data_IF_711115646671
#
_entry.id   IF_711115646671
#
_cell.length_a   1.000
_cell.length_b   1.000
_cell.length_c   1.000
_cell.angle_alpha   90.00
_cell.angle_beta   90.00
_cell.angle_gamma   90.00
#
_symmetry.space_group_name_H-M   'P 1'
#
loop_
_entity.id
_entity.type
_entity.pdbx_description
1 polymer ?
#
# COMPACT_ATOMS: atom_id res chain seq x y z
N UNK A 1 -43.75 -11.75 11.50
CA UNK A 1 -44.79 -12.48 10.79
C UNK A 1 -44.98 -12.24 9.57
N UNK A 2 -44.92 -13.11 8.18
CA UNK A 2 -46.14 -14.02 8.40
C UNK A 2 -45.43 -15.60 8.20
N UNK A 3 -46.01 -16.48 8.66
CA UNK A 3 -45.89 -17.74 8.47
C UNK A 3 -46.84 -18.68 7.71
N UNK A 4 -45.88 -19.38 6.82
CA UNK A 4 -46.47 -21.03 6.24
C UNK A 4 -48.29 -21.23 6.42
N UNK A 5 -48.65 -21.04 5.16
CA UNK A 5 -50.04 -21.54 5.07
C UNK A 5 -50.23 -21.87 3.53
N UNK A 6 -49.27 -23.19 3.04
CA UNK A 6 -49.53 -23.76 2.31
C UNK A 6 -49.13 -25.54 1.98
N UNK A 7 -48.71 -25.77 2.73
CA UNK A 7 -48.10 -27.20 2.97
C UNK A 7 -49.29 -28.34 3.48
N UNK A 8 -50.79 -27.60 3.40
CA UNK A 8 -51.78 -28.75 4.06
C UNK A 8 -52.89 -28.98 3.07
N UNK A 9 -53.09 -28.25 1.79
CA UNK A 9 -54.31 -28.90 1.20
C UNK A 9 -53.60 -30.13 0.34
N UNK A 10 -52.54 -30.47 -0.15
CA UNK A 10 -51.90 -31.31 -1.05
C UNK A 10 -51.57 -32.48 -0.12
N UNK A 11 -51.17 -32.54 0.78
CA UNK A 11 -50.88 -33.41 2.01
C UNK A 11 -52.77 -34.42 2.43
N UNK A 12 -53.26 -33.66 2.61
CA UNK A 12 -54.67 -33.65 2.64
C UNK A 12 -55.58 -34.88 2.26
N UNK A 13 -55.39 -34.44 1.06
CA UNK A 13 -55.73 -34.76 -0.32
C UNK A 13 -55.43 -36.35 -1.12
N UNK A 14 -53.82 -36.48 -0.55
CA UNK A 14 -53.26 -37.69 -0.32
C UNK A 14 -53.85 -38.56 0.40
N UNK A 15 -53.93 -37.99 1.67
CA UNK A 15 -54.48 -38.85 3.20
C UNK A 15 -55.38 -39.50 2.77
N UNK A 16 -56.69 -38.66 2.25
CA UNK A 16 -58.14 -38.91 2.28
C UNK A 16 -58.20 -40.29 0.57
N UNK A 17 -57.48 -40.01 -0.03
CA UNK A 17 -57.37 -40.81 -1.56
C UNK A 17 -56.49 -42.27 -1.40
N UNK A 18 -55.60 -42.32 -0.29
CA UNK A 18 -55.22 -43.70 0.45
C UNK A 18 -56.16 -44.53 1.62
N UNK A 19 -56.63 -43.39 2.26
CA UNK A 19 -58.13 -43.68 3.15
C UNK A 19 -58.99 -44.98 2.90
N UNK A 20 -59.49 -43.85 1.20
CA UNK A 20 -60.70 -44.32 0.79
C UNK A 20 -60.45 -45.83 -0.31
N UNK A 21 -59.05 -45.80 -0.56
CA UNK A 21 -58.45 -47.06 -1.31
C UNK A 21 -58.38 -48.62 -0.21
N UNK A 22 -57.54 -47.93 0.79
CA UNK A 22 -57.52 -48.99 1.69
C UNK A 22 -58.49 -49.41 2.48
N UNK A 23 -59.98 -48.87 2.58
CA UNK A 23 -61.11 -49.34 3.01
C UNK A 23 -62.16 -50.18 2.14
N UNK A 24 -61.97 -49.99 0.89
CA UNK A 24 -62.23 -50.39 -0.64
C UNK A 24 -61.73 -51.94 -0.92
N UNK A 25 -59.99 -51.91 -0.56
CA UNK A 25 -59.94 -53.10 -0.72
C UNK A 25 -59.90 -54.16 1.05
N UNK A 26 -60.03 -53.17 2.18
CA UNK A 26 -60.22 -54.47 2.99
C UNK A 26 -62.18 -55.08 3.06
N UNK A 27 -62.52 -54.48 2.21
CA UNK A 27 -64.11 -54.93 2.20
C UNK A 27 -64.31 -55.93 0.84
N UNK A 28 -63.10 -55.39 0.21
CA UNK A 28 -63.30 -56.42 -1.17
C UNK A 28 -62.70 -57.95 -0.60
N UNK A 29 -61.29 -57.92 0.44
CA UNK A 29 -60.87 -59.12 0.48
C UNK A 29 -62.06 -59.59 2.12
N UNK A 30 -62.40 -59.09 2.46
CA UNK A 30 -63.46 -59.68 3.90
C UNK A 30 -64.69 -60.13 2.91
N UNK A 31 -65.32 -59.95 1.48
CA UNK A 31 -66.37 -59.94 0.51
C UNK A 31 -65.18 -61.41 0.43
N UNK A 32 -64.65 -61.45 0.01
CA UNK A 32 -63.68 -62.72 -1.35
C UNK A 32 -63.67 -63.52 0.42
N UNK A 33 -63.32 -63.62 1.45
CA UNK A 33 -62.86 -64.34 2.20
C UNK A 33 -64.26 -64.60 3.04
N UNK A 34 -65.49 -64.19 3.52
CA UNK A 34 -66.47 -64.04 3.50
C UNK A 34 -67.51 -65.32 2.81
N UNK A 35 -66.68 -65.37 1.58
CA UNK A 35 -67.64 -65.85 0.52
C UNK A 35 -66.63 -67.29 0.53
N UNK A 36 -65.18 -67.00 0.60
CA UNK A 36 -64.70 -68.43 0.91
C UNK A 36 -64.86 -69.40 1.53
N UNK A 37 -64.96 -68.40 2.98
CA UNK A 37 -65.49 -69.32 4.71
C UNK A 37 -66.99 -69.74 4.06
N UNK A 38 -68.13 -69.28 3.75
CA UNK A 38 -69.39 -70.16 3.66
C UNK A 38 -69.26 -71.06 2.97
N UNK A 39 -68.82 -70.82 1.47
CA UNK A 39 -69.00 -72.21 0.73
C UNK A 39 -68.25 -73.75 1.54
N UNK A 40 -66.82 -73.12 1.75
CA UNK A 40 -66.14 -74.07 2.40
C UNK A 40 -66.95 -75.18 3.57
N UNK A 41 -67.34 -73.96 4.10
CA UNK A 41 -68.71 -74.32 5.38
C UNK A 41 -69.96 -75.39 4.53
N UNK A 42 -70.28 -74.57 3.88
CA UNK A 42 -71.48 -75.31 2.91
C UNK A 42 -71.45 -76.71 2.39
N UNK A 43 -70.38 -76.66 2.30
CA UNK A 43 -69.69 -77.95 1.08
C UNK A 43 -69.16 -78.97 2.77
N UNK A 44 -68.20 -78.48 3.35
CA UNK A 44 -68.16 -79.69 4.99
C UNK A 44 -69.92 -80.25 5.05
N UNK A 45 -70.09 -79.37 5.33
CA UNK A 45 -72.12 -79.77 5.73
C UNK A 45 -72.93 -80.64 4.79
N UNK A 46 -72.68 -80.69 3.66
CA UNK A 46 -73.26 -81.45 2.51
C UNK A 46 -72.28 -82.90 2.39
N UNK A 47 -70.83 -82.95 2.42
CA UNK A 47 -70.21 -83.73 2.52
C UNK A 47 -70.74 -85.11 3.75
N UNK A 48 -70.43 -84.71 4.65
CA UNK A 48 -70.69 -85.57 6.12
C UNK A 48 -71.95 -86.38 5.84
N UNK A 49 -73.04 -85.81 5.90
CA UNK A 49 -74.17 -86.93 5.41
C UNK A 49 -74.50 -87.03 3.91
N UNK A 50 -73.94 -86.67 3.13
CA UNK A 50 -73.14 -87.56 1.63
C UNK A 50 -73.03 -88.79 2.09
N UNK A 51 -71.42 -88.79 2.71
CA UNK A 51 -70.28 -89.67 3.41
C UNK A 51 -71.41 -91.26 4.01
N UNK A 52 -72.71 -90.91 4.82
CA UNK A 52 -73.07 -91.62 5.79
C UNK A 52 -73.93 -91.91 4.52
N UNK A 53 -75.02 -91.43 3.79
CA UNK A 53 -75.97 -92.05 3.22
C UNK A 53 -74.76 -93.23 1.68
N UNK A 54 -74.11 -92.68 1.50
CA UNK A 54 -72.58 -93.68 0.94
C UNK A 54 -72.75 -95.02 1.45
N UNK A 55 -72.34 -94.87 2.72
CA UNK A 55 -72.12 -96.06 3.71
C UNK A 55 -73.64 -97.03 3.64
N UNK A 56 -74.83 -96.10 4.04
CA UNK A 56 -75.96 -96.90 4.04
C UNK A 56 -76.24 -97.65 2.61
N UNK A 57 -76.11 -97.04 1.37
CA UNK A 57 -76.18 -97.57 0.02
C UNK A 57 -74.87 -98.83 -0.31
N UNK A 58 -74.00 -98.93 0.44
CA UNK A 58 -73.01 -100.06 0.08
C UNK A 58 -73.59 -101.34 1.00
N UNK A 59 -74.29 -100.89 2.49
CA UNK A 59 -74.26 -101.85 3.41
C UNK A 59 -75.98 -102.21 2.28
N UNK A 60 -76.80 -101.58 1.72
CA UNK A 60 -78.14 -102.23 1.15
C UNK A 60 -77.74 -102.57 -0.26
N UNK A 61 -76.38 -102.67 -0.31
CA UNK A 61 -75.90 -103.72 -1.75
C UNK A 61 -76.44 -103.01 -2.66
N UNK A 62 -76.45 -101.50 -2.82
CA UNK A 62 -76.88 -100.60 -4.08
C UNK A 62 -75.88 -99.78 -4.57
N UNK A 63 -75.29 -100.76 -5.20
CA UNK A 63 -73.85 -100.16 -5.44
C UNK A 63 -73.63 -99.01 -6.38
N UNK A 64 -74.77 -98.97 -7.30
CA UNK A 64 -75.09 -98.06 -8.78
C UNK A 64 -74.90 -96.92 -7.87
N UNK A 65 -76.07 -96.05 -6.84
CA UNK A 65 -76.56 -95.76 -6.48
C UNK A 65 -75.19 -95.10 -5.59
N UNK A 66 -74.69 -95.79 -4.69
CA UNK A 66 -73.37 -95.13 -3.91
C UNK A 66 -72.51 -94.97 -4.68
N UNK A 67 -71.94 -95.31 -6.49
CA UNK A 67 -71.03 -94.48 -7.07
C UNK A 67 -71.15 -93.51 -8.31
N UNK A 68 -72.89 -93.05 -8.13
CA UNK A 68 -73.27 -91.61 -8.96
C UNK A 68 -73.49 -90.81 -7.48
N UNK A 69 -73.36 -91.63 -6.35
CA UNK A 69 -73.13 -90.13 -5.15
C UNK A 69 -72.01 -90.00 -5.25
N UNK A 70 -71.59 -91.07 -5.16
CA UNK A 70 -69.88 -90.59 -4.57
C UNK A 70 -68.86 -89.93 -6.06
N UNK A 71 -68.91 -89.99 -7.14
CA UNK A 71 -68.99 -89.13 -8.47
C UNK A 71 -69.72 -88.18 -8.37
N UNK A 72 -70.56 -86.97 -8.09
CA UNK A 72 -71.54 -86.46 -7.66
C UNK A 72 -70.39 -85.36 -6.46
N UNK A 73 -70.03 -85.93 -5.36
CA UNK A 73 -69.64 -85.22 -4.51
C UNK A 73 -67.96 -85.22 -4.78
N UNK A 74 -67.56 -85.88 -5.31
CA UNK A 74 -66.48 -85.72 -6.27
C UNK A 74 -66.60 -84.42 -7.45
N UNK A 75 -67.27 -84.88 -8.24
CA UNK A 75 -67.36 -83.03 -8.66
C UNK A 75 -67.45 -82.17 -7.85
N UNK A 76 -68.54 -81.92 -6.99
CA UNK A 76 -68.71 -81.13 -5.82
C UNK A 76 -67.39 -80.55 -5.66
N UNK A 77 -66.52 -81.38 -5.06
CA UNK A 77 -65.48 -81.22 -4.23
C UNK A 77 -64.37 -80.44 -5.54
N UNK A 78 -64.36 -80.97 -6.84
CA UNK A 78 -63.51 -80.30 -7.56
C UNK A 78 -63.86 -78.91 -8.27
N UNK A 79 -65.09 -78.68 -8.21
CA UNK A 79 -65.73 -77.64 -8.24
C UNK A 79 -65.25 -76.33 -7.08
N UNK A 80 -65.22 -76.65 -6.29
CA UNK A 80 -64.94 -75.99 -5.03
C UNK A 80 -63.35 -75.86 -5.00
N UNK A 81 -62.13 -77.08 -5.44
CA UNK A 81 -61.06 -76.40 -5.92
C UNK A 81 -60.44 -75.43 -6.48
N UNK A 82 -61.46 -75.59 -7.89
CA UNK A 82 -61.12 -75.08 -8.92
C UNK A 82 -61.38 -73.23 -8.40
N UNK A 83 -62.82 -73.45 -7.46
CA UNK A 83 -62.60 -72.34 -7.06
C UNK A 83 -61.99 -71.57 -5.98
N UNK A 84 -61.22 -72.09 -5.03
CA UNK A 84 -60.02 -72.01 -4.51
C UNK A 84 -58.83 -71.18 -4.91
N UNK A 85 -59.02 -72.12 -6.19
CA UNK A 85 -57.75 -71.76 -6.93
C UNK A 85 -57.70 -70.71 -7.80
N UNK A 86 -58.88 -70.12 -8.35
CA UNK A 86 -59.07 -68.79 -8.94
C UNK A 86 -59.25 -67.85 -7.66
N UNK A 87 -59.81 -67.88 -6.90
CA UNK A 87 -59.94 -67.09 -5.61
C UNK A 87 -58.46 -66.58 -5.57
N UNK A 88 -57.46 -67.80 -4.92
CA UNK A 88 -56.31 -67.43 -4.42
C UNK A 88 -55.34 -66.59 -5.98
N UNK A 89 -55.36 -67.10 -6.80
CA UNK A 89 -55.27 -66.61 -8.36
C UNK A 89 -55.68 -64.78 -8.41
N UNK A 90 -56.86 -64.45 -7.99
CA UNK A 90 -56.91 -63.69 -7.81
C UNK A 90 -56.34 -62.32 -7.09
N UNK A 91 -56.85 -62.92 -5.56
CA UNK A 91 -55.99 -62.47 -4.56
C UNK A 91 -54.06 -62.27 -5.03
N UNK A 92 -53.75 -63.29 -5.42
CA UNK A 92 -52.05 -62.55 -5.54
C UNK A 92 -52.28 -61.83 -7.02
N UNK A 93 -52.77 -61.70 -7.71
CA UNK A 93 -53.02 -60.49 -9.43
C UNK A 93 -53.26 -59.56 -8.49
N UNK A 94 -54.64 -59.14 -7.80
CA UNK A 94 -54.21 -57.88 -6.88
C UNK A 94 -52.99 -57.41 -6.11
N UNK A 95 -52.83 -58.71 -5.18
CA UNK A 95 -51.75 -57.99 -4.55
C UNK A 95 -50.37 -57.24 -5.43
N UNK A 96 -50.08 -58.58 -6.22
CA UNK A 96 -48.86 -58.14 -7.63
C UNK A 96 -49.05 -56.90 -7.99
N UNK A 97 -50.60 -56.05 -8.33
CA UNK A 97 -50.89 -55.40 -8.70
C UNK A 97 -50.63 -54.09 -7.55
N UNK A 98 -50.69 -53.55 -7.09
CA UNK A 98 -50.99 -52.93 -5.33
C UNK A 98 -49.41 -53.10 -5.74
N UNK A 99 -48.68 -54.14 -5.48
CA UNK A 99 -47.19 -53.93 -5.08
C UNK A 99 -46.29 -52.91 -6.44
N UNK A 100 -46.92 -53.48 -7.77
CA UNK A 100 -46.72 -52.79 -8.87
C UNK A 100 -46.34 -51.32 -8.57
N UNK A 101 -48.05 -50.77 -8.37
CA UNK A 101 -48.38 -49.25 -7.73
C UNK A 101 -47.77 -48.74 -6.69
N UNK A 102 -47.78 -49.26 -5.87
CA UNK A 102 -46.88 -49.23 -4.92
C UNK A 102 -45.21 -48.65 -5.40
N UNK A 103 -44.69 -49.76 -6.00
CA UNK A 103 -43.33 -49.52 -6.37
C UNK A 103 -43.03 -48.30 -7.60
N UNK A 104 -43.73 -47.98 -8.12
CA UNK A 104 -44.09 -46.82 -8.99
C UNK A 104 -43.97 -46.04 -8.41
N UNK A 105 -45.03 -45.53 -7.81
CA UNK A 105 -45.11 -44.51 -6.78
C UNK A 105 -43.53 -43.84 -5.77
N UNK A 106 -43.45 -44.93 -5.21
CA UNK A 106 -41.84 -44.71 -4.53
C UNK A 106 -41.09 -44.28 -5.25
N UNK A 107 -40.62 -45.13 -6.50
CA UNK A 107 -39.84 -44.64 -7.11
C UNK A 107 -39.69 -43.47 -7.65
N UNK A 108 -40.98 -42.80 -8.23
CA UNK A 108 -41.59 -41.06 -8.46
C UNK A 108 -41.35 -40.44 -7.11
N UNK A 109 -41.13 -40.86 -6.16
CA UNK A 109 -40.90 -40.03 -5.42
C UNK A 109 -39.78 -39.71 -4.43
N UNK A 110 -38.80 -40.81 -5.03
CA UNK A 110 -37.72 -41.10 -4.66
C UNK A 110 -37.03 -40.40 -5.69
N UNK A 111 -36.94 -40.58 -6.94
CA UNK A 111 -36.44 -39.53 -7.83
C UNK A 111 -36.55 -37.82 -7.58
N UNK A 112 -38.19 -37.34 -7.65
CA UNK A 112 -37.97 -35.94 -7.09
C UNK A 112 -37.33 -35.49 -6.08
N UNK A 113 -37.14 -36.31 -5.29
CA UNK A 113 -36.41 -35.82 -3.66
C UNK A 113 -35.01 -36.04 -4.08
N UNK A 114 -34.41 -37.07 -5.03
CA UNK A 114 -33.17 -36.76 -5.65
C UNK A 114 -32.93 -35.41 -6.58
N UNK A 115 -33.70 -35.27 -7.21
CA UNK A 115 -33.52 -33.96 -8.26
C UNK A 115 -34.29 -32.89 -7.56
N UNK A 116 -34.53 -32.81 -6.43
CA UNK A 116 -34.75 -31.60 -5.88
C UNK A 116 -34.09 -31.06 -5.21
N UNK A 117 -32.85 -32.41 -4.10
CA UNK A 117 -31.78 -32.28 -3.58
C UNK A 117 -30.50 -31.89 -4.73
N UNK A 118 -30.48 -32.05 -5.31
CA UNK A 118 -29.57 -31.75 -6.83
C UNK A 118 -29.35 -30.24 -6.86
N UNK A 119 -30.85 -29.93 -7.28
CA UNK A 119 -31.01 -28.58 -7.62
C UNK A 119 -31.01 -27.38 -6.38
N UNK A 120 -31.17 -27.58 -5.19
CA UNK A 120 -30.36 -27.23 -3.89
C UNK A 120 -29.14 -26.99 -3.53
N UNK A 121 -28.42 -28.17 -3.74
CA UNK A 121 -26.70 -28.20 -3.93
C UNK A 121 -26.69 -27.56 -4.87
N UNK A 122 -27.23 -27.07 -6.38
CA UNK A 122 -26.43 -26.53 -7.33
C UNK A 122 -26.84 -24.90 -6.63
N UNK A 123 -27.96 -24.59 -6.54
CA UNK A 123 -28.41 -23.27 -6.27
C UNK A 123 -27.16 -22.70 -5.00
N UNK A 124 -27.23 -23.62 -3.91
CA UNK A 124 -25.80 -23.40 -2.99
C UNK A 124 -24.53 -23.01 -3.24
N UNK A 125 -24.28 -24.01 -4.10
CA UNK A 125 -23.40 -23.71 -4.66
C UNK A 125 -22.68 -22.44 -5.63
N UNK A 126 -23.92 -22.23 -6.47
CA UNK A 126 -23.80 -20.66 -7.42
C UNK A 126 -23.83 -19.56 -6.71
N UNK A 127 -24.66 -19.94 -5.30
CA UNK A 127 -24.96 -18.02 -4.48
C UNK A 127 -23.52 -18.58 -3.54
N UNK A 128 -22.83 -19.58 -3.10
CA UNK A 128 -21.38 -18.96 -2.36
C UNK A 128 -20.45 -18.82 -3.50
N UNK A 129 -20.47 -19.40 -4.67
CA UNK A 129 -19.52 -19.31 -5.73
C UNK A 129 -19.58 -17.65 -6.20
N UNK A 130 -20.88 -17.09 -6.25
CA UNK A 130 -20.90 -15.68 -6.45
C UNK A 130 -20.40 -14.46 -5.22
N UNK A 131 -21.22 -14.84 -4.33
CA UNK A 131 -20.67 -14.51 -3.02
C UNK A 131 -19.07 -14.64 -2.72
N UNK A 132 -18.74 -15.09 -2.91
CA UNK A 132 -17.22 -15.25 -2.60
C UNK A 132 -16.46 -14.51 -4.03
N UNK A 133 -16.98 -14.40 -5.10
CA UNK A 133 -16.42 -13.82 -6.24
C UNK A 133 -16.85 -12.38 -5.82
N UNK A 134 -17.37 -11.87 -5.33
CA UNK A 134 -17.77 -10.51 -4.89
C UNK A 134 -17.59 -10.18 -3.89
N UNK A 135 -17.42 -10.91 -2.66
CA UNK A 135 -16.56 -10.68 -1.64
C UNK A 135 -15.32 -10.51 -1.14
N UNK A 136 -14.51 -11.41 -2.19
CA UNK A 136 -12.85 -11.55 -1.78
C UNK A 136 -12.21 -11.55 -3.08
N UNK A 137 -13.00 -11.87 -4.52
CA UNK A 137 -12.12 -12.12 -5.84
C UNK A 137 -12.48 -9.94 -6.31
N UNK A 138 -13.24 -9.12 -6.11
CA UNK A 138 -13.26 -8.16 -6.55
C UNK A 138 -12.07 -7.56 -5.92
N UNK A 139 -12.53 -7.05 -4.23
CA UNK A 139 -11.57 -6.21 -3.47
C UNK A 139 -9.96 -6.44 -3.64
N UNK A 140 -9.89 -8.06 -4.04
CA UNK A 140 -8.31 -8.74 -3.93
C UNK A 140 -8.00 -8.00 -5.47
N UNK A 141 -8.48 -7.94 -6.58
CA UNK A 141 -8.15 -7.35 -7.79
C UNK A 141 -8.19 -6.36 -7.94
N UNK A 142 -8.93 -4.88 -6.80
CA UNK A 142 -8.75 -4.18 -6.89
C UNK A 142 -7.39 -3.57 -5.96
N UNK A 143 -7.14 -4.39 -4.80
CA UNK A 143 -5.86 -3.95 -4.48
C UNK A 143 -4.66 -4.27 -4.76
N UNK A 144 -4.79 -5.40 -5.85
CA UNK A 144 -3.54 -5.35 -7.08
C UNK A 144 -3.56 -4.64 -7.86
N UNK A 145 -4.81 -3.90 -8.37
CA UNK A 145 -4.44 -2.13 -9.68
C UNK A 145 -3.78 -0.92 -8.59
N UNK A 146 -4.49 -1.34 -7.25
CA UNK A 146 -3.63 0.15 -6.50
C UNK A 146 -1.95 -0.17 -6.19
N UNK A 147 -1.59 -1.43 -5.96
CA UNK A 147 -0.31 -1.76 -5.26
C UNK A 147 0.19 -1.81 -7.45
N UNK A 148 -0.13 -2.15 -8.41
CA UNK A 148 0.13 -2.04 -9.02
C UNK A 148 0.48 -0.44 -9.75
N UNK A 149 -0.30 0.24 -9.86
CA UNK A 149 -0.83 2.01 -9.68
C UNK A 149 0.29 2.74 -9.05
N UNK A 150 0.80 2.41 -7.41
CA UNK A 150 2.03 3.13 -6.80
C UNK A 150 3.15 2.70 -6.71
N UNK A 151 3.29 1.23 -7.45
CA UNK A 151 4.67 0.58 -8.41
C UNK A 151 4.99 1.44 -9.82
N UNK A 152 3.81 1.73 -10.53
CA UNK A 152 3.45 2.51 -11.66
C UNK A 152 4.07 4.12 -11.46
N UNK A 153 4.16 4.56 -10.11
CA UNK A 153 4.21 5.89 -9.36
C UNK A 153 3.20 6.87 -9.65
N UNK A 154 1.87 6.33 -10.24
CA UNK A 154 0.90 6.82 -9.92
C UNK A 154 0.09 6.90 -8.60
N UNK A 155 0.32 8.00 -7.54
CA UNK A 155 -0.31 8.23 -6.37
C UNK A 155 -1.38 8.72 -6.56
N UNK A 156 -2.16 8.96 -7.68
CA UNK A 156 -3.66 9.32 -7.26
C UNK A 156 -4.77 9.31 -6.77
N UNK A 157 -5.26 9.67 -5.94
CA UNK A 157 -6.66 9.59 -5.44
C UNK A 157 -7.23 8.83 -5.67
N UNK A 158 -7.58 7.32 -5.29
CA UNK A 158 -8.15 6.37 -5.60
C UNK A 158 -9.36 6.05 -4.44
N UNK A 159 -10.75 6.00 -3.94
CA UNK A 159 -11.71 5.80 -3.57
C UNK A 159 -11.46 4.54 -2.66
N UNK A 160 -11.16 4.62 -1.16
CA UNK A 160 -10.95 2.70 -0.63
C UNK A 160 -12.50 2.95 -0.19
N UNK A 161 -12.71 1.26 -0.71
CA UNK A 161 -13.58 0.89 0.00
C UNK A 161 -14.08 0.81 1.56
N UNK A 162 -15.37 0.66 1.64
CA UNK A 162 -15.88 0.82 3.17
C UNK A 162 -16.16 -0.58 3.40
N UNK A 163 -15.59 -1.26 3.92
CA UNK A 163 -15.54 -2.24 4.87
C UNK A 163 -14.92 -2.51 5.95
N UNK A 164 -15.64 -3.89 7.16
CA UNK A 164 -15.01 -4.18 8.38
C UNK A 164 -14.11 -5.55 8.19
N UNK A 165 -13.89 -6.10 7.06
CA UNK A 165 -13.08 -7.45 7.04
C UNK A 165 -11.92 -7.30 6.82
N UNK A 166 -11.03 -8.20 6.54
CA UNK A 166 -9.12 -8.14 6.09
C UNK A 166 -9.12 -7.93 5.09
N UNK A 167 -9.69 -7.89 3.90
CA UNK A 167 -9.69 -7.20 2.53
C UNK A 167 -9.79 -5.58 2.29
N UNK A 168 -11.02 -4.74 3.52
CA UNK A 168 -10.99 -3.47 3.34
C UNK A 168 -9.72 -3.39 4.18
N UNK A 169 -9.24 -4.24 4.87
CA UNK A 169 -8.21 -3.98 6.19
C UNK A 169 -6.62 -3.72 5.01
N UNK A 170 -6.44 -4.55 4.31
CA UNK A 170 -5.74 -4.59 3.42
C UNK A 170 -5.71 -3.29 2.20
N UNK A 171 -7.00 -2.76 1.76
CA UNK A 171 -7.10 -1.86 0.79
C UNK A 171 -6.71 -0.33 1.35
N UNK A 172 -7.56 -0.29 2.81
CA UNK A 172 -6.97 0.71 3.95
C UNK A 172 -5.78 0.89 4.01
N UNK A 173 -4.84 -0.23 4.51
CA UNK A 173 -2.98 -0.36 4.87
C UNK A 173 -2.95 0.05 3.51
N UNK A 174 -2.82 -0.10 1.96
CA UNK A 174 -2.65 0.27 0.84
C UNK A 174 -2.77 1.59 0.62
N UNK A 175 -3.78 2.14 0.80
CA UNK A 175 -4.09 3.65 0.55
C UNK A 175 -3.61 4.21 1.49
N UNK A 176 -3.51 4.00 3.01
CA UNK A 176 -2.12 4.80 3.90
C UNK A 176 -1.05 4.75 3.47
N UNK A 177 -0.44 3.90 2.69
CA UNK A 177 1.44 3.22 2.34
C UNK A 177 1.20 4.34 0.89
N UNK A 178 -0.11 4.23 0.20
CA UNK A 178 0.05 5.57 -1.13
C UNK A 178 0.24 7.11 -0.47
N UNK A 179 -0.98 7.25 0.57
CA UNK A 179 -0.29 8.28 1.33
C UNK A 179 0.76 9.10 1.62
N UNK A 180 1.56 8.06 2.45
CA UNK A 180 2.81 8.50 2.81
C UNK A 180 3.73 8.71 1.61
N UNK A 181 3.66 7.77 0.74
CA UNK A 181 4.33 7.71 -0.41
C UNK A 181 4.25 8.86 -1.16
N UNK A 182 3.03 9.92 -1.63
CA UNK A 182 2.38 11.33 -1.66
C UNK A 182 3.47 11.83 -1.05
N UNK A 183 2.90 12.17 0.21
CA UNK A 183 3.74 13.01 0.96
C UNK A 183 5.33 13.28 1.00
N UNK A 184 5.66 12.17 0.85
CA UNK A 184 6.84 12.11 1.16
C UNK A 184 7.45 12.69 -0.04
N UNK A 185 7.22 12.37 -1.53
CA UNK A 185 7.16 13.67 -3.09
C UNK A 185 7.07 14.57 -3.04
N UNK A 186 5.79 15.32 -1.93
CA UNK A 186 5.69 16.45 -1.82
C UNK A 186 7.00 17.29 -1.16
N UNK A 187 7.51 16.51 0.22
CA UNK A 187 8.55 17.00 1.04
C UNK A 187 9.87 17.14 -0.21
N UNK A 188 10.25 16.15 -1.03
CA UNK A 188 10.95 16.01 -1.55
C UNK A 188 11.12 17.47 -2.41
N UNK A 189 10.03 17.24 -2.92
CA UNK A 189 9.60 18.40 -4.57
C UNK A 189 9.83 19.77 -3.26
N UNK A 190 9.32 19.91 -2.57
CA UNK A 190 9.77 21.25 -1.62
C UNK A 190 11.14 21.60 -0.84
N UNK A 191 11.66 21.03 -0.77
CA UNK A 191 13.18 20.69 -0.47
C UNK A 191 13.88 21.12 -1.99
N UNK A 192 13.56 20.58 -2.93
CA UNK A 192 14.53 20.77 -4.32
C UNK A 192 14.23 22.12 -4.84
N UNK A 193 13.00 23.08 -4.43
CA UNK A 193 12.76 24.19 -4.73
C UNK A 193 13.41 25.24 -3.50
N UNK A 194 13.58 24.81 -2.38
CA UNK A 194 14.05 25.67 -1.44
C UNK A 194 15.63 25.84 -1.60
N UNK A 195 16.11 24.42 -2.25
CA UNK A 195 17.48 23.74 -2.47
C UNK A 195 18.26 24.93 -4.07
N UNK A 196 16.78 25.18 -4.46
CA UNK A 196 17.26 25.83 -6.12
C UNK A 196 17.14 27.38 -5.74
N UNK A 197 16.41 27.58 -4.87
CA UNK A 197 16.29 29.00 -4.29
C UNK A 197 17.91 29.51 -4.08
N UNK A 198 17.97 29.06 -3.11
CA UNK A 198 19.35 28.41 -1.94
C UNK A 198 20.92 28.59 -3.26
N UNK A 199 20.17 28.23 -4.31
CA UNK A 199 21.37 28.06 -5.22
C UNK A 199 21.17 29.39 -6.04
N UNK A 200 20.08 29.66 -6.64
CA UNK A 200 20.16 31.17 -7.09
C UNK A 200 20.87 32.36 -6.61
N UNK A 201 19.95 31.82 -5.01
CA UNK A 201 20.86 32.96 -3.83
C UNK A 201 22.71 32.97 -4.27
N UNK A 202 23.01 32.20 -4.09
CA UNK A 202 24.45 32.37 -3.82
C UNK A 202 25.35 32.38 -5.02
N UNK A 203 24.62 32.16 -6.54
CA UNK A 203 25.18 32.50 -7.29
C UNK A 203 25.20 34.45 -7.71
N UNK A 204 23.81 34.86 -6.64
CA UNK A 204 23.51 36.61 -6.58
C UNK A 204 25.19 36.67 -5.89
N UNK A 205 25.26 36.11 -4.54
CA UNK A 205 26.29 36.35 -3.77
C UNK A 205 27.69 36.16 -4.37
N UNK A 206 28.02 35.10 -5.16
CA UNK A 206 29.04 35.08 -5.97
C UNK A 206 29.51 36.10 -7.17
N UNK A 207 28.63 36.79 -7.83
CA UNK A 207 28.50 37.78 -8.36
C UNK A 207 29.15 38.91 -7.90
N UNK A 208 28.15 39.18 -7.18
CA UNK A 208 28.21 40.59 -5.75
C UNK A 208 30.00 40.23 -5.06
N UNK A 209 30.50 38.91 -5.04
CA UNK A 209 31.97 38.83 -4.49
C UNK A 209 33.11 39.00 -5.51
N UNK A 210 32.58 38.52 -6.51
CA UNK A 210 33.66 38.61 -7.70
C UNK A 210 33.99 40.23 -7.89
N UNK A 211 32.87 41.41 -8.16
CA UNK A 211 32.81 42.63 -8.36
C UNK A 211 33.62 43.18 -6.96
N UNK A 212 33.25 43.07 -5.80
CA UNK A 212 34.06 43.26 -4.51
C UNK A 212 35.67 42.64 -4.80
N UNK A 213 35.51 41.76 -5.57
CA UNK A 213 37.07 41.43 -5.46
C UNK A 213 37.76 42.79 -6.45
N UNK A 214 37.42 42.31 -7.28
CA UNK A 214 37.81 43.66 -8.72
C UNK A 214 37.71 45.29 -8.08
N UNK A 215 36.99 45.45 -7.03
CA UNK A 215 37.56 46.81 -6.76
C UNK A 215 38.94 46.68 -5.48
N UNK A 216 38.69 45.62 -4.68
CA UNK A 216 39.57 45.24 -3.94
C UNK A 216 41.01 45.52 -4.42
N UNK A 217 40.94 44.57 -5.79
CA UNK A 217 42.55 44.89 -6.72
C UNK A 217 42.71 45.90 -6.68
N UNK A 218 41.62 46.78 -7.81
CA UNK A 218 42.25 48.33 -7.80
C UNK A 218 42.25 49.05 -6.56
N UNK A 219 41.95 48.84 -5.65
CA UNK A 219 42.58 49.70 -4.16
C UNK A 219 43.65 49.25 -3.85
N UNK A 220 44.42 48.08 -4.11
CA UNK A 220 46.10 47.24 -3.94
C UNK A 220 46.93 47.44 -5.05
N UNK A 221 46.39 47.66 -6.12
CA UNK A 221 46.84 48.68 -7.13
C UNK A 221 47.27 49.98 -6.89
N UNK A 222 46.34 50.42 -6.40
CA UNK A 222 46.51 51.95 -6.28
C UNK A 222 47.60 52.29 -4.56
N UNK A 223 47.48 51.28 -4.02
CA UNK A 223 48.19 51.07 -3.09
C UNK A 223 49.80 50.48 -3.11
N UNK A 224 49.84 50.02 -3.81
CA UNK A 224 51.29 49.58 -4.57
C UNK A 224 51.64 50.73 -4.57
N UNK A 225 51.09 51.50 -5.58
CA UNK A 225 51.36 52.91 -6.06
C UNK A 225 51.49 53.90 -5.10
N UNK A 226 51.41 54.47 -4.36
CA UNK A 226 51.32 55.03 -2.91
C UNK A 226 52.75 54.38 -2.54
N UNK A 227 52.66 52.94 -2.15
CA UNK A 227 54.02 53.08 -1.64
C UNK A 227 55.23 53.04 -2.39
N UNK A 228 54.85 53.07 -3.64
CA UNK A 228 56.22 53.15 -4.50
C UNK A 228 56.60 54.52 -4.73
N UNK A 229 55.68 55.63 -4.45
CA UNK A 229 55.98 56.84 -4.78
C UNK A 229 56.49 57.02 -3.12
N UNK A 230 55.80 56.55 -2.03
CA UNK A 230 56.58 56.88 -0.88
C UNK A 230 58.27 56.44 -0.70
N UNK A 231 58.29 55.18 -1.39
CA UNK A 231 59.77 54.83 -0.92
C UNK A 231 60.57 56.03 -2.24
N UNK A 232 59.80 56.24 -3.15
CA UNK A 232 60.78 57.27 -4.23
C UNK A 232 61.18 58.63 -3.45
N UNK A 233 60.05 59.06 -2.76
CA UNK A 233 60.19 60.13 -1.64
C UNK A 233 60.83 59.99 -0.75
N UNK A 234 60.96 58.83 0.03
CA UNK A 234 62.12 58.75 1.07
C UNK A 234 63.61 58.70 0.34
N UNK A 235 63.87 58.52 -0.55
CA UNK A 235 65.23 57.98 -1.36
C UNK A 235 65.18 59.27 -1.90
N UNK A 236 64.52 60.21 -1.76
CA UNK A 236 64.70 62.08 -2.52
C UNK A 236 65.28 62.42 -0.75
N UNK A 237 64.25 62.35 0.06
CA UNK A 237 64.67 63.10 1.15
C UNK A 237 66.09 62.73 1.92
N UNK A 238 66.52 61.38 1.75
CA UNK A 238 68.12 61.19 1.70
C UNK A 238 69.34 61.25 1.03
N UNK A 239 68.86 61.57 0.04
CA UNK A 239 69.16 62.18 -0.72
C UNK A 239 69.80 63.80 -0.78
N UNK A 240 68.57 64.36 -0.80
CA UNK A 240 68.52 65.72 0.00
C UNK A 240 69.41 65.93 1.31
N UNK A 241 69.34 65.29 2.37
CA UNK A 241 69.80 65.05 3.70
C UNK A 241 71.21 64.76 3.52
N UNK A 242 71.98 64.01 2.32
CA UNK A 242 73.28 63.87 1.75
C UNK A 242 74.01 64.93 1.24
N UNK A 243 73.34 65.31 0.27
CA UNK A 243 73.13 66.66 -0.36
C UNK A 243 73.74 68.24 0.84
N UNK A 244 73.16 67.99 1.44
CA UNK A 244 73.08 69.64 2.84
C UNK A 244 73.93 68.91 3.79
N UNK A 245 74.84 67.66 4.05
CA UNK A 245 75.55 67.03 4.70
C UNK A 245 77.25 67.53 4.50
N UNK A 246 76.93 67.36 2.80
CA UNK A 246 77.90 67.94 1.79
C UNK A 246 78.26 69.31 1.74
N UNK A 247 77.00 70.04 1.50
CA UNK A 247 77.45 71.17 1.33
C UNK A 247 77.79 71.95 2.99
N UNK A 248 77.10 71.57 4.15
CA UNK A 248 77.36 71.83 5.36
C UNK A 248 79.00 71.69 5.87
N UNK A 249 79.47 70.16 5.25
CA UNK A 249 80.98 70.51 5.11
C UNK A 249 81.81 71.37 4.98
N UNK A 250 81.23 71.75 3.51
CA UNK A 250 82.48 72.47 2.34
C UNK A 250 82.14 74.39 2.89
N UNK A 251 81.10 74.07 3.78
CA UNK A 251 80.26 75.70 4.14
C UNK A 251 81.53 75.89 5.69
N UNK A 252 81.74 74.47 6.26
CA UNK A 252 82.48 74.75 7.59
C UNK A 252 83.90 74.67 6.94
N UNK A 253 84.49 73.92 6.26
CA UNK A 253 85.92 74.26 5.25
C UNK A 253 85.86 75.92 4.99
N UNK A 254 85.02 76.54 4.23
CA UNK A 254 85.35 78.03 4.05
C UNK A 254 85.19 78.93 4.93
N UNK A 255 84.61 78.33 5.93
CA UNK A 255 84.68 79.37 7.42
C UNK A 255 86.11 78.87 8.17
N UNK A 256 86.84 77.83 8.31
CA UNK A 256 87.66 77.52 8.28
C UNK A 256 88.75 77.99 7.70
N UNK A 257 89.16 78.46 6.23
CA UNK A 257 89.76 79.22 5.86
C UNK A 257 89.41 80.57 5.78
N UNK A 258 88.46 81.46 5.93
CA UNK A 258 88.40 82.45 6.44
C UNK A 258 88.52 82.83 7.45
N UNK A 259 88.81 81.85 8.95
CA UNK A 259 88.90 82.10 9.77
C UNK A 259 90.98 82.34 9.69
N UNK A 260 91.47 81.74 9.19
CA UNK A 260 93.13 81.29 8.81
C UNK A 260 93.35 82.96 8.03
N UNK A 261 92.27 83.64 7.05
CA UNK A 261 92.44 84.19 6.66
C UNK A 261 92.43 85.46 7.49
N UNK A 262 91.72 85.83 8.58
CA UNK A 262 91.27 86.65 9.40
C UNK A 262 92.36 86.75 10.64
N UNK A 263 92.75 85.57 11.03
CA UNK A 263 94.27 85.40 12.09
C UNK A 263 95.40 86.03 10.74
N UNK A 264 95.42 85.91 9.58
CA UNK A 264 96.77 86.50 9.08
C UNK A 264 96.49 87.98 9.11
N UNK A 265 95.19 88.67 8.67
CA UNK A 265 95.05 90.18 8.72
C UNK A 265 95.28 90.63 10.06
N UNK A 266 94.91 89.92 11.04
CA UNK A 266 94.85 90.71 12.29
C UNK A 266 96.65 90.98 12.57
N UNK A 267 97.11 89.83 12.22
CA UNK A 267 99.34 89.97 12.17
C UNK A 267 99.38 90.55 11.45
N UNK A 268 98.58 90.88 10.51
CA UNK A 268 99.43 92.06 9.15
C UNK A 268 99.17 93.52 9.94
N UNK A 269 97.90 93.70 10.76
CA UNK A 269 97.65 95.04 11.78
C UNK A 269 98.24 95.17 12.65
N UNK A 270 98.47 94.17 13.32
CA UNK A 270 99.79 94.03 14.57
C UNK A 270 100.87 94.77 14.21
N UNK A 271 101.58 94.13 13.11
CA UNK A 271 102.39 94.18 12.32
C UNK A 271 102.57 95.79 11.78
N UNK A 272 101.53 96.47 11.00
CA UNK A 272 101.07 98.03 10.81
C UNK A 272 101.06 98.75 11.94
N UNK A 273 100.32 98.27 12.62
CA UNK A 273 100.28 99.09 14.48
C UNK A 273 101.69 99.35 14.85
N UNK A 274 103.08 98.35 15.41
CA UNK A 274 104.06 98.26 15.16
C UNK A 274 105.33 99.59 14.59
N UNK A 275 105.01 99.47 13.06
CA UNK A 275 105.57 100.28 12.04
C UNK A 275 104.90 101.78 12.06
N UNK A 276 103.77 102.03 12.26
CA UNK A 276 103.33 103.32 12.41
C UNK A 276 103.93 103.96 13.73
N UNK A 277 104.23 103.42 14.62
CA UNK A 277 104.39 103.32 16.46
C UNK A 277 106.13 103.69 15.97
N UNK A 278 106.75 103.08 15.53
CA UNK A 278 108.39 103.49 15.10
C UNK A 278 108.26 103.98 14.39
N UNK A 279 107.80 104.65 13.20
CA UNK A 279 107.42 105.75 12.52
C UNK A 279 106.97 106.90 13.14
N UNK A 280 106.66 106.68 13.86
CA UNK A 280 105.75 107.94 14.70
C UNK A 280 107.44 108.33 15.73
N UNK A 281 107.97 107.06 16.29
CA UNK A 281 109.31 107.55 17.21
C UNK A 281 110.06 108.30 16.61
N UNK A 282 110.39 107.67 15.22
CA UNK A 282 111.53 108.50 14.53
C UNK A 282 111.09 109.86 14.23
N UNK A 283 109.92 110.16 13.09
CA UNK A 283 109.48 111.60 13.77
C UNK A 283 109.57 112.45 14.93
N UNK A 284 109.33 112.12 16.22
CA UNK A 284 109.90 112.57 17.13
C UNK A 284 110.96 112.89 17.74
N UNK A 285 111.54 112.19 17.30
CA UNK A 285 113.30 111.63 17.42
C UNK A 285 113.73 112.76 15.95
N UNK A 286 112.87 112.94 15.29
CA UNK A 286 113.49 114.05 13.95
C UNK A 286 113.29 115.62 14.41
N UNK A 287 111.94 115.59 15.16
CA UNK A 287 111.40 116.74 15.70
C UNK A 287 112.40 117.17 16.39
N UNK A 288 112.80 116.30 17.68
CA UNK A 288 113.98 116.81 18.96
C UNK A 288 115.06 117.33 17.97
N UNK A 289 115.93 116.80 16.97
CA UNK A 289 117.03 116.96 16.37
C UNK A 289 116.56 118.47 15.44
N UNK A 290 115.49 118.87 14.72
CA UNK A 290 115.15 120.01 13.93
C UNK A 290 115.26 121.01 15.55
N UNK A 291 114.28 120.79 16.51
CA UNK A 291 114.32 121.68 17.80
C UNK A 291 115.50 122.20 18.42
N UNK A 292 116.55 121.09 18.18
CA UNK A 292 117.88 121.24 18.42
C UNK A 292 118.74 122.16 17.72
N UNK A 293 118.36 121.73 16.38
CA UNK A 293 118.56 122.98 15.43
C UNK A 293 118.58 124.36 15.73
N UNK A 294 117.36 124.09 15.42
CA UNK A 294 116.73 125.63 16.13
C UNK A 294 116.89 127.08 17.17
N UNK A 295 117.73 125.78 18.44
CA UNK A 295 118.25 126.70 19.72
C UNK A 295 119.66 126.77 18.94
N UNK A 296 119.84 126.38 18.19
CA UNK A 296 121.27 127.02 17.61
C UNK A 296 121.30 128.36 16.72
N UNK A 297 120.27 128.62 16.21
CA UNK A 297 119.85 130.21 15.93
C UNK A 297 119.79 131.23 16.79
#
# INVERSE_FOLDING_TARGET
>A
MPTIRVRSSTARSMSNSSRTKSRKVSRNTLRVFNRALSMTLSSRCRMLPGLQNQITLIEQNKLDEARMLANTMLALQGDLMDMQVQLLRELNKQSAAAAVESAGTRYEQARIIALSAIAVVLALTLLLAWRLSVSIIHPVRQALHIASTIADGDLTEHRIPDGKDETAQLLITLGRMRTNLHGTIDQIYAAATQLSQSVQEMGTIAEASALNLQLQNNEIEQAAVAVNQMSQAAIEVAGNASSTVTESKASTQAAAQGQEKLSATILSIKQLTENVLDSSHQAEGLAERTQSISSIL
#
